data_IF_825189750246
#
_entry.id   IF_825189750246
#
_cell.length_a   1.000
_cell.length_b   1.000
_cell.length_c   1.000
_cell.angle_alpha   90.00
_cell.angle_beta   90.00
_cell.angle_gamma   90.00
#
_symmetry.space_group_name_H-M   'P 1'
#
loop_
_entity.id
_entity.type
_entity.pdbx_description
1 polymer ?
#
# COMPACT_ATOMS: atom_id res chain seq x y z
N UNK A 1 21.45 -62.75 -65.24
CA UNK A 1 21.46 -62.47 -63.70
C UNK A 1 21.76 -61.07 -64.28
N UNK A 2 20.68 -59.88 -63.81
CA UNK A 2 20.57 -58.23 -63.70
C UNK A 2 20.27 -57.99 -62.11
N UNK A 3 21.02 -57.46 -61.75
CA UNK A 3 21.39 -56.69 -60.21
C UNK A 3 20.95 -55.10 -60.41
N UNK A 4 19.60 -54.56 -60.12
CA UNK A 4 18.96 -54.04 -59.54
C UNK A 4 20.13 -52.78 -58.47
N UNK A 5 20.26 -51.77 -58.85
CA UNK A 5 21.23 -50.82 -58.33
C UNK A 5 19.92 -49.93 -57.68
N UNK A 6 19.71 -49.89 -56.54
CA UNK A 6 18.26 -48.83 -55.98
C UNK A 6 19.14 -47.77 -56.03
N UNK A 7 19.07 -46.05 -56.34
CA UNK A 7 19.35 -45.21 -55.53
C UNK A 7 18.41 -44.05 -54.79
N UNK A 8 18.83 -44.06 -53.55
CA UNK A 8 18.59 -43.46 -52.42
C UNK A 8 18.54 -42.33 -52.67
N UNK A 9 17.57 -41.27 -53.08
CA UNK A 9 18.09 -40.12 -53.10
C UNK A 9 17.62 -39.43 -51.40
N UNK A 10 18.59 -38.76 -50.74
CA UNK A 10 18.56 -38.19 -49.74
C UNK A 10 18.50 -36.96 -50.28
N UNK A 11 16.85 -36.33 -49.55
CA UNK A 11 16.39 -34.93 -49.63
C UNK A 11 17.24 -34.26 -48.26
N UNK A 12 17.61 -33.35 -48.53
CA UNK A 12 18.30 -32.12 -47.44
C UNK A 12 16.91 -31.61 -47.41
N UNK A 13 16.37 -30.78 -46.31
CA UNK A 13 15.69 -30.05 -45.62
C UNK A 13 16.89 -29.04 -45.30
N UNK A 14 16.71 -28.04 -45.90
CA UNK A 14 17.33 -26.65 -45.07
C UNK A 14 17.16 -26.42 -43.74
N UNK A 15 17.59 -27.09 -42.42
CA UNK A 15 17.06 -26.24 -41.10
C UNK A 15 16.99 -24.73 -41.14
N UNK A 16 15.79 -24.11 -41.21
CA UNK A 16 15.50 -22.75 -40.71
C UNK A 16 16.25 -22.40 -39.44
N UNK A 17 17.41 -21.42 -39.53
CA UNK A 17 17.90 -20.64 -38.42
C UNK A 17 16.85 -19.61 -38.12
N UNK A 18 16.29 -19.70 -36.88
CA UNK A 18 15.35 -19.24 -36.09
C UNK A 18 16.03 -18.26 -36.00
N UNK A 19 16.51 -16.79 -36.41
CA UNK A 19 16.93 -15.43 -35.98
C UNK A 19 16.65 -15.25 -34.49
N UNK A 20 17.45 -15.20 -33.27
CA UNK A 20 17.34 -15.11 -32.01
C UNK A 20 17.21 -13.74 -32.07
N UNK A 21 16.10 -12.98 -31.82
CA UNK A 21 16.65 -11.28 -32.02
C UNK A 21 16.94 -10.88 -30.45
N UNK A 22 18.46 -10.76 -30.06
CA UNK A 22 18.35 -10.15 -28.58
C UNK A 22 17.92 -9.11 -28.06
N UNK A 23 16.50 -8.99 -27.51
CA UNK A 23 16.34 -8.01 -26.70
C UNK A 23 17.37 -7.38 -25.95
N UNK A 24 17.83 -6.04 -26.14
CA UNK A 24 18.20 -5.31 -24.78
C UNK A 24 16.98 -4.45 -24.14
N UNK A 25 17.75 -5.07 -22.95
CA UNK A 25 17.10 -5.12 -21.89
C UNK A 25 17.61 -3.71 -21.06
N UNK A 26 17.09 -2.92 -20.58
CA UNK A 26 17.75 -1.56 -19.79
C UNK A 26 17.85 -2.33 -18.69
N UNK A 27 19.05 -1.80 -17.86
CA UNK A 27 19.81 -2.31 -16.60
C UNK A 27 19.11 -1.62 -15.89
N UNK A 28 18.22 -2.31 -14.84
CA UNK A 28 17.09 -1.77 -14.12
C UNK A 28 16.32 -2.83 -13.95
N UNK A 29 15.50 -3.06 -14.91
CA UNK A 29 14.39 -3.92 -14.32
C UNK A 29 14.41 -5.34 -14.92
N UNK A 30 13.95 -6.44 -13.80
CA UNK A 30 13.82 -7.49 -13.63
C UNK A 30 12.71 -8.38 -14.55
N UNK A 31 13.03 -8.68 -15.87
CA UNK A 31 11.64 -9.48 -16.58
C UNK A 31 11.29 -10.92 -16.00
N UNK A 32 10.51 -10.60 -15.68
CA UNK A 32 9.60 -12.26 -15.05
C UNK A 32 9.20 -12.59 -16.34
N UNK A 33 8.92 -13.57 -16.64
CA UNK A 33 8.58 -14.05 -18.07
C UNK A 33 7.18 -15.65 -17.46
N UNK A 34 6.15 -15.18 -17.75
CA UNK A 34 5.28 -16.10 -17.21
C UNK A 34 4.01 -16.37 -18.29
N UNK A 35 3.93 -17.45 -19.08
CA UNK A 35 2.82 -17.74 -20.06
C UNK A 35 2.84 -17.24 -21.38
N UNK A 36 4.35 -16.87 -21.52
CA UNK A 36 4.41 -15.72 -22.57
C UNK A 36 4.47 -14.18 -23.16
N UNK A 37 3.45 -13.94 -21.40
CA UNK A 37 3.62 -12.53 -21.23
C UNK A 37 4.71 -12.01 -20.63
N UNK A 38 5.56 -11.00 -20.97
CA UNK A 38 6.62 -10.04 -20.43
C UNK A 38 5.55 -9.28 -19.74
N UNK A 39 6.06 -9.58 -18.32
CA UNK A 39 5.03 -8.72 -17.57
C UNK A 39 6.63 -7.56 -17.44
N UNK A 40 6.40 -6.60 -17.04
CA UNK A 40 7.76 -5.51 -17.01
C UNK A 40 7.26 -5.02 -15.34
N UNK A 41 8.29 -5.72 -14.73
CA UNK A 41 8.11 -5.70 -12.98
C UNK A 41 8.62 -4.38 -12.70
N UNK A 42 7.94 -2.92 -13.02
CA UNK A 42 8.45 -1.55 -12.57
C UNK A 42 8.76 -1.82 -10.97
N UNK A 43 10.04 -1.07 -10.71
CA UNK A 43 10.27 -1.83 -9.03
C UNK A 43 8.84 -0.66 -7.93
N UNK A 44 8.29 -1.30 -7.37
CA UNK A 44 7.91 -0.44 -6.50
C UNK A 44 7.89 0.46 -6.03
N UNK A 45 8.58 0.97 -5.82
CA UNK A 45 9.51 2.23 -5.51
C UNK A 45 9.30 3.81 -6.26
N UNK A 46 9.25 2.81 -8.03
CA UNK A 46 9.17 3.99 -9.38
C UNK A 46 7.74 4.65 -9.60
N UNK A 47 6.55 4.10 -8.73
CA UNK A 47 5.26 3.67 -9.09
C UNK A 47 4.58 4.89 -7.71
N UNK A 48 4.35 5.90 -8.36
CA UNK A 48 3.61 7.02 -7.77
C UNK A 48 2.66 6.73 -6.70
N UNK A 49 2.42 6.79 -5.93
CA UNK A 49 1.15 6.84 -4.67
C UNK A 49 0.10 7.84 -5.06
N UNK A 50 -0.91 7.82 -5.35
CA UNK A 50 -1.93 8.53 -5.88
C UNK A 50 -3.02 8.72 -4.50
N UNK A 51 -2.86 7.62 -3.98
CA UNK A 51 -4.13 7.96 -2.91
C UNK A 51 -3.49 6.65 -2.28
N UNK A 52 -3.79 7.05 -0.07
CA UNK A 52 -3.88 6.25 0.28
C UNK A 52 -5.49 5.97 0.77
N UNK A 53 -6.08 4.43 0.69
CA UNK A 53 -7.03 4.22 1.03
C UNK A 53 -7.40 3.38 2.40
N UNK A 54 -8.13 3.28 3.36
CA UNK A 54 -8.13 3.18 4.53
C UNK A 54 -10.15 2.42 4.52
N UNK A 55 -10.34 0.97 5.06
CA UNK A 55 -11.35 0.50 4.55
C UNK A 55 -11.46 -0.06 6.22
N UNK A 56 -12.48 0.71 6.99
CA UNK A 56 -12.04 -0.09 8.32
C UNK A 56 -12.75 -1.01 8.90
N UNK A 57 -13.59 -1.24 8.49
CA UNK A 57 -14.61 -2.54 8.60
C UNK A 57 -13.72 -3.94 8.43
N UNK A 58 -12.74 -3.62 7.34
CA UNK A 58 -11.67 -4.97 7.19
C UNK A 58 -10.58 -5.08 7.48
N UNK A 59 -9.98 -3.44 8.11
CA UNK A 59 -9.04 -3.62 8.99
C UNK A 59 -7.46 -3.65 7.82
N UNK A 60 -7.82 -2.84 6.44
CA UNK A 60 -7.01 -2.61 5.52
C UNK A 60 -6.53 -0.85 5.08
N UNK A 61 -5.06 -0.99 5.30
CA UNK A 61 -4.76 0.18 4.03
C UNK A 61 -4.37 -0.14 2.98
N UNK A 62 -4.79 0.65 1.95
CA UNK A 62 -4.39 -0.09 0.80
C UNK A 62 -3.32 1.46 0.24
N UNK A 63 -2.21 0.75 -0.77
CA UNK A 63 -1.54 1.98 -1.28
C UNK A 63 -2.13 2.11 -2.94
N UNK A 64 -2.97 3.23 -3.67
CA UNK A 64 -3.28 3.10 -4.73
C UNK A 64 -2.68 3.64 -5.50
N UNK A 65 -1.94 3.30 -6.59
CA UNK A 65 -1.65 3.65 -7.89
C UNK A 65 -2.16 3.52 -8.97
N UNK A 66 -2.93 4.68 -10.19
CA UNK A 66 -3.23 4.41 -11.23
C UNK A 66 -4.40 3.55 -11.13
N UNK A 67 -5.65 3.61 -9.95
CA UNK A 67 -6.74 3.27 -9.25
C UNK A 67 -6.41 1.84 -9.15
N UNK A 68 -5.94 0.91 -8.86
CA UNK A 68 -4.96 -0.36 -8.29
C UNK A 68 -4.59 -0.33 -7.17
N UNK A 69 -4.61 -0.98 -6.62
CA UNK A 69 -3.97 -1.30 -4.91
C UNK A 69 -2.85 -2.26 -4.84
N UNK A 70 -1.62 -1.03 -5.14
CA UNK A 70 -0.23 -2.05 -5.18
C UNK A 70 -0.07 -2.84 -4.30
N UNK A 71 -0.21 -1.84 -2.53
CA UNK A 71 -0.19 -2.50 -1.33
C UNK A 71 -1.27 -2.93 -0.50
N UNK A 72 -1.50 -3.85 0.49
CA UNK A 72 -2.51 -4.27 1.47
C UNK A 72 -1.86 -4.62 2.76
N UNK A 73 -2.24 -3.44 3.78
CA UNK A 73 -1.80 -3.70 4.99
C UNK A 73 -2.81 -4.02 6.27
N UNK A 74 -2.62 -4.65 7.27
CA UNK A 74 -3.32 -5.07 8.05
C UNK A 74 -3.39 -3.68 8.98
N UNK A 75 -4.39 -3.26 9.39
CA UNK A 75 -4.11 -2.52 10.68
C UNK A 75 -4.94 -2.64 12.01
N UNK A 76 -4.79 -1.48 12.87
CA UNK A 76 -5.44 -0.80 13.87
C UNK A 76 -6.02 0.34 14.04
N UNK A 77 -7.37 0.27 14.35
CA UNK A 77 -7.91 1.23 14.63
C UNK A 77 -8.16 2.41 16.26
N UNK A 78 -8.99 3.23 16.29
CA UNK A 78 -9.15 3.58 17.79
C UNK A 78 -10.29 2.39 17.83
N UNK A 79 -10.09 2.76 19.50
CA UNK A 79 -10.86 1.54 20.38
C UNK A 79 -12.64 1.47 20.36
N UNK A 80 -13.28 2.78 19.35
CA UNK A 80 -14.66 2.80 19.08
C UNK A 80 -14.33 2.98 17.53
N UNK A 81 -14.47 1.79 17.04
CA UNK A 81 -13.57 2.06 15.27
C UNK A 81 -14.91 1.84 14.43
N UNK A 82 -16.41 1.67 15.14
CA UNK A 82 -17.61 1.76 14.19
C UNK A 82 -17.91 3.19 14.30
N UNK A 83 -18.54 4.13 12.85
CA UNK A 83 -18.79 5.18 12.51
C UNK A 83 -17.84 6.16 12.47
N UNK A 84 -17.70 7.52 12.17
CA UNK A 84 -16.89 8.36 11.90
C UNK A 84 -16.68 9.18 13.68
N UNK A 85 -15.43 9.54 13.25
CA UNK A 85 -15.20 10.60 14.44
C UNK A 85 -15.92 12.22 14.95
N UNK A 86 -16.53 12.02 16.21
CA UNK A 86 -17.53 13.25 15.79
C UNK A 86 -16.75 14.19 17.10
N UNK A 87 -16.35 13.95 18.34
CA UNK A 87 -15.24 14.59 19.02
C UNK A 87 -14.13 14.11 19.99
N UNK A 88 -13.84 14.93 20.34
CA UNK A 88 -12.61 14.83 21.41
C UNK A 88 -12.88 13.31 21.65
N UNK A 89 -11.90 12.68 22.20
CA UNK A 89 -11.89 11.20 23.35
C UNK A 89 -12.99 10.43 22.73
N UNK A 90 -13.51 10.40 21.96
CA UNK A 90 -14.76 9.54 21.30
C UNK A 90 -13.62 7.78 21.20
N UNK A 91 -12.57 8.06 20.86
CA UNK A 91 -11.90 7.05 20.17
C UNK A 91 -11.76 6.03 19.11
N UNK A 92 -12.39 7.49 18.40
CA UNK A 92 -12.97 6.76 16.26
C UNK A 92 -11.83 7.35 15.62
N UNK A 93 -11.73 6.59 14.68
CA UNK A 93 -10.65 7.00 13.43
C UNK A 93 -11.76 7.69 12.79
N UNK A 94 -11.61 8.93 11.70
CA UNK A 94 -12.15 9.84 11.09
C UNK A 94 -12.66 8.95 9.76
N UNK A 95 -13.94 9.28 8.97
CA UNK A 95 -13.99 8.91 8.05
C UNK A 95 -14.40 10.17 6.87
N UNK A 96 -14.11 9.80 5.80
CA UNK A 96 -14.02 10.99 4.68
C UNK A 96 -12.48 11.18 4.10
N UNK A 97 -12.44 12.31 3.41
CA UNK A 97 -11.01 12.42 2.34
C UNK A 97 -10.41 14.01 3.52
N UNK A 98 -8.87 13.48 3.10
CA UNK A 98 -7.89 14.03 4.10
C UNK A 98 -6.94 14.17 3.24
N UNK A 99 -5.47 14.79 3.98
CA UNK A 99 -4.30 14.89 3.52
C UNK A 99 -3.68 14.15 4.31
N UNK A 100 -2.32 13.39 4.12
CA UNK A 100 -1.20 13.70 5.04
C UNK A 100 -0.12 14.62 4.34
N UNK A 101 -0.02 15.30 5.29
CA UNK A 101 0.36 16.80 5.08
C UNK A 101 1.97 16.93 5.76
N UNK A 102 1.72 15.87 6.88
CA UNK A 102 3.83 16.15 7.57
C UNK A 102 3.62 14.75 8.12
N UNK A 103 5.16 14.37 8.18
CA UNK A 103 5.30 13.44 8.89
C UNK A 103 6.71 13.66 9.49
N UNK A 104 6.62 12.79 10.97
CA UNK A 104 7.85 13.18 11.85
C UNK A 104 8.46 12.08 12.32
N UNK A 105 9.78 11.71 12.73
CA UNK A 105 9.85 10.22 13.80
C UNK A 105 9.10 10.24 14.91
N UNK A 106 8.95 9.45 15.58
CA UNK A 106 7.96 9.32 17.10
C UNK A 106 8.34 8.41 17.57
N UNK A 107 9.11 9.08 18.86
CA UNK A 107 9.44 8.64 20.34
C UNK A 107 8.64 7.22 20.72
N UNK A 108 7.59 7.26 20.74
CA UNK A 108 5.99 6.64 20.81
C UNK A 108 6.44 5.46 20.57
N UNK A 109 6.07 5.74 18.76
CA UNK A 109 5.65 4.93 17.87
C UNK A 109 6.47 4.42 16.34
N UNK A 110 7.85 4.74 16.74
CA UNK A 110 8.35 4.83 15.60
C UNK A 110 8.83 5.51 14.16
N UNK A 111 7.55 5.40 13.77
CA UNK A 111 7.15 6.72 12.45
C UNK A 111 5.80 6.88 12.48
N UNK A 112 5.84 8.95 12.31
CA UNK A 112 3.95 9.02 12.22
C UNK A 112 4.06 10.12 11.34
N UNK A 113 3.27 9.85 10.46
CA UNK A 113 2.48 10.74 9.56
C UNK A 113 1.11 11.25 9.89
N UNK A 114 0.74 12.72 9.60
CA UNK A 114 -0.42 13.61 10.04
C UNK A 114 -1.22 13.54 9.30
N UNK A 115 -2.56 13.31 9.66
CA UNK A 115 -4.37 13.10 8.62
C UNK A 115 -4.23 14.51 8.91
N UNK A 116 -4.64 15.18 8.24
CA UNK A 116 -5.71 16.50 8.14
C UNK A 116 -6.71 17.07 8.94
N UNK A 117 -6.93 16.18 9.84
CA UNK A 117 -7.96 16.16 10.86
C UNK A 117 -8.09 17.60 11.62
N UNK A 118 -8.91 17.78 11.81
CA UNK A 118 -10.48 18.07 11.48
C UNK A 118 -10.62 18.51 10.00
N UNK A 119 -10.95 18.39 8.96
CA UNK A 119 -11.70 18.91 7.66
C UNK A 119 -12.38 20.07 8.37
N UNK A 120 -12.89 20.72 7.28
CA UNK A 120 -13.95 21.84 7.18
C UNK A 120 -15.59 21.59 7.51
N UNK A 121 -15.85 20.44 6.96
CA UNK A 121 -16.82 19.56 6.91
C UNK A 121 -17.27 19.13 8.66
N UNK A 122 -16.02 18.56 9.03
CA UNK A 122 -15.71 18.14 10.80
C UNK A 122 -15.71 19.05 11.60
N UNK A 123 -15.01 20.33 11.22
CA UNK A 123 -14.92 21.35 12.22
C UNK A 123 -16.48 22.60 12.07
N UNK A 124 -17.01 22.15 11.46
CA UNK A 124 -18.47 23.22 10.86
C UNK A 124 -19.31 21.81 11.72
N UNK A 125 -19.41 20.62 11.90
CA UNK A 125 -20.12 19.44 12.52
C UNK A 125 -19.91 19.60 13.93
N UNK A 126 -18.56 19.90 14.15
CA UNK A 126 -18.31 19.90 15.97
C UNK A 126 -18.84 21.04 16.67
N UNK A 127 -18.52 22.13 15.59
CA UNK A 127 -19.29 23.75 16.08
C UNK A 127 -20.40 23.94 16.07
N UNK A 128 -21.40 23.23 15.55
CA UNK A 128 -22.72 22.88 15.43
C UNK A 128 -23.50 22.03 16.48
N UNK A 129 -22.68 21.05 16.66
CA UNK A 129 -22.83 20.14 17.99
C UNK A 129 -22.48 20.84 19.34
N UNK A 130 -21.69 21.85 19.58
CA UNK A 130 -21.18 22.42 20.24
C UNK A 130 -19.84 21.91 21.01
N UNK A 131 -19.22 21.01 20.40
CA UNK A 131 -17.92 19.97 20.97
C UNK A 131 -16.85 20.67 19.88
N UNK A 132 -15.60 19.68 20.91
CA UNK A 132 -14.57 19.96 20.21
C UNK A 132 -13.95 18.71 19.23
N UNK A 133 -13.71 18.87 18.02
CA UNK A 133 -13.71 18.44 17.35
C UNK A 133 -12.16 17.02 17.77
N UNK A 134 -11.05 17.54 17.94
CA UNK A 134 -9.86 17.12 18.75
C UNK A 134 -8.80 17.11 17.42
N UNK A 135 -7.89 17.01 17.51
CA UNK A 135 -6.76 17.00 16.40
C UNK A 135 -6.30 16.10 16.33
N UNK A 136 -4.88 16.14 15.93
CA UNK A 136 -3.53 14.66 16.14
C UNK A 136 -4.00 13.20 15.42
N UNK A 137 -5.27 13.06 14.85
CA UNK A 137 -4.87 11.76 13.87
C UNK A 137 -3.86 11.58 12.83
N UNK A 138 -2.98 10.72 13.50
CA UNK A 138 -1.93 10.06 12.73
C UNK A 138 -2.07 8.55 11.95
N UNK A 139 -1.18 8.44 11.27
CA UNK A 139 -0.85 7.04 10.90
C UNK A 139 0.47 6.83 11.91
N UNK A 140 0.80 5.31 12.32
CA UNK A 140 2.02 5.52 13.30
C UNK A 140 2.40 3.65 13.23
N UNK A 141 3.29 3.00 13.82
CA UNK A 141 4.03 2.37 14.20
C UNK A 141 3.13 1.91 15.67
N UNK A 142 3.88 0.84 15.47
CA UNK A 142 3.38 0.17 17.54
C UNK A 142 4.29 0.96 18.30
N UNK A 143 3.59 0.94 19.85
CA UNK A 143 4.65 1.77 20.88
C UNK A 143 5.95 0.95 20.56
N UNK A 144 6.82 1.59 21.05
CA UNK A 144 8.42 1.27 20.90
C UNK A 144 8.90 0.65 21.94
N UNK A 145 8.16 1.61 23.71
CA UNK A 145 8.54 0.64 24.78
C UNK A 145 7.87 -0.30 25.52
N UNK A 146 6.85 -1.00 24.57
CA UNK A 146 5.65 -1.53 25.19
C UNK A 146 6.23 -3.21 25.69
N UNK A 147 5.57 -3.65 26.50
CA UNK A 147 5.85 -4.92 27.28
C UNK A 147 5.01 -6.06 26.44
N UNK A 148 4.22 -5.81 25.86
CA UNK A 148 3.60 -6.80 24.70
C UNK A 148 4.35 -6.25 23.30
N UNK A 149 4.48 -7.74 22.65
CA UNK A 149 4.89 -7.72 21.35
C UNK A 149 4.49 -7.71 20.11
N UNK A 150 5.08 -6.67 19.29
CA UNK A 150 4.28 -6.43 18.15
C UNK A 150 3.25 -6.81 17.39
N UNK A 151 3.07 -7.95 17.41
CA UNK A 151 1.68 -8.85 16.92
C UNK A 151 0.62 -8.38 17.95
N UNK A 152 0.56 -8.48 18.99
CA UNK A 152 -0.55 -8.19 20.17
C UNK A 152 -1.29 -7.29 19.70
N UNK A 153 -0.38 -6.10 19.24
CA UNK A 153 -0.86 -4.36 18.94
C UNK A 153 -1.68 -4.78 17.66
N UNK A 154 -1.74 -5.80 16.63
CA UNK A 154 -2.52 -6.11 15.50
C UNK A 154 -3.54 -6.98 15.99
N UNK A 155 -3.64 -7.30 17.31
CA UNK A 155 -5.30 -8.27 17.14
C UNK A 155 -6.53 -7.06 17.60
N UNK A 156 -6.19 -5.99 18.19
CA UNK A 156 -6.84 -5.35 19.15
C UNK A 156 -6.93 -3.88 17.95
N UNK A 157 -8.04 -3.12 17.92
CA UNK A 157 -8.25 -1.85 18.35
C UNK A 157 -7.75 -1.29 19.19
N UNK A 158 -6.62 -0.09 19.29
CA UNK A 158 -6.40 0.50 20.12
C UNK A 158 -5.78 1.62 20.52
N UNK A 159 -5.90 2.18 19.58
CA UNK A 159 -5.36 3.81 19.91
C UNK A 159 -6.58 4.65 20.32
N UNK A 160 -6.61 5.77 20.48
CA UNK A 160 -7.40 7.04 20.23
C UNK A 160 -8.08 7.48 19.21
N UNK A 161 -7.92 7.17 18.19
CA UNK A 161 -8.02 7.25 17.15
C UNK A 161 -7.27 7.52 15.82
N UNK A 162 -6.23 7.13 16.18
CA UNK A 162 -5.13 6.82 15.22
C UNK A 162 -5.51 5.36 14.19
N UNK A 163 -4.33 5.31 13.16
CA UNK A 163 -4.03 4.53 12.32
C UNK A 163 -2.86 3.62 12.80
N UNK A 164 -2.92 2.31 13.20
CA UNK A 164 -2.09 1.85 13.46
C UNK A 164 -0.93 0.66 12.76
N UNK A 165 -0.05 0.48 12.40
CA UNK A 165 0.43 -0.73 11.28
C UNK A 165 1.60 -1.29 12.16
N UNK A 166 2.54 -2.61 11.34
CA UNK A 166 3.06 -3.19 12.04
C UNK A 166 4.64 -1.91 11.81
N UNK A 167 5.84 -1.71 12.56
CA UNK A 167 6.69 -1.39 12.23
C UNK A 167 7.70 -1.51 10.61
N UNK A 168 7.53 -2.63 10.53
CA UNK A 168 8.25 -2.66 8.98
C UNK A 168 6.97 -2.13 8.04
N UNK A 169 5.77 -2.28 8.26
CA UNK A 169 4.37 -1.60 7.07
C UNK A 169 4.87 0.21 7.22
N UNK A 170 5.26 -0.03 8.82
CA UNK A 170 4.77 1.56 8.67
C UNK A 170 6.14 2.06 7.86
N UNK A 171 7.16 2.16 7.99
CA UNK A 171 8.60 1.81 7.24
C UNK A 171 8.38 1.80 5.81
N UNK A 172 7.53 0.80 5.58
CA UNK A 172 7.48 0.71 4.13
C UNK A 172 6.66 1.97 3.14
N UNK A 173 5.11 2.11 3.95
CA UNK A 173 4.24 3.25 3.90
C UNK A 173 5.01 4.80 3.84
N UNK A 174 5.46 4.17 4.77
CA UNK A 174 6.92 5.93 4.72
C UNK A 174 7.59 6.38 3.64
N UNK A 175 8.05 5.50 3.41
CA UNK A 175 9.14 5.10 1.91
C UNK A 175 8.28 5.74 0.78
N UNK A 176 7.31 5.33 0.86
CA UNK A 176 6.46 4.99 -0.78
C UNK A 176 5.56 6.10 -0.63
N UNK A 177 5.14 6.64 0.14
CA UNK A 177 3.95 7.78 0.49
C UNK A 177 4.58 8.81 0.67
N UNK A 178 4.41 10.13 -0.18
CA UNK A 178 4.80 11.55 -0.07
C UNK A 178 4.18 12.13 0.73
N UNK A 179 4.26 13.65 1.50
CA UNK A 179 3.94 14.32 2.10
C UNK A 179 2.76 14.86 0.72
N UNK A 180 1.46 15.34 1.32
CA UNK A 180 0.44 16.07 0.29
C UNK A 180 -0.29 15.39 -0.21
N UNK A 181 0.03 13.62 -0.03
CA UNK A 181 -0.87 12.19 -0.97
C UNK A 181 -2.47 12.09 0.12
N UNK A 182 -3.01 12.58 -0.71
CA UNK A 182 -4.81 12.01 -0.25
C UNK A 182 -4.72 11.04 0.11
N UNK A 183 -5.63 10.80 1.44
CA UNK A 183 -6.13 9.55 2.49
C UNK A 183 -7.69 9.68 2.24
N UNK A 184 -8.12 8.20 1.73
CA UNK A 184 -9.73 8.07 1.85
C UNK A 184 -10.08 7.19 3.05
N UNK A 185 -10.64 7.42 3.98
CA UNK A 185 -11.24 6.56 5.25
C UNK A 185 -12.55 6.42 4.85
N UNK A 186 -12.95 5.62 5.12
CA UNK A 186 -14.13 4.25 4.62
C UNK A 186 -14.43 3.78 5.50
N UNK A 187 -15.82 3.54 5.60
CA UNK A 187 -16.43 2.27 6.74
C UNK A 187 -16.11 1.47 6.89
#
# INVERSE_FOLDING_TARGET
MRWLLAFLCFTFVPLSQAAFTQIIVPKGSEQKIINDKVINTERLSDRKIDKVLVLKAARQLQLISGGEALKTYRISLGRNPTGTKLQEGDQRTPEGFYWLDWRKPSNNYNLSMHISYPNISDATRARREGVKPGSMIMIHGTPVDEEYPEWYFHTLDWTNGCIALKNNDMREVWDLVKDGTMIEIRP
#
